data_IF_371571961539
#
_entry.id   IF_371571961539
#
_cell.length_a   1.000
_cell.length_b   1.000
_cell.length_c   1.000
_cell.angle_alpha   90.00
_cell.angle_beta   90.00
_cell.angle_gamma   90.00
#
_symmetry.space_group_name_H-M   'P 1'
#
loop_
_entity.id
_entity.type
_entity.pdbx_description
1 polymer ?
#
# COMPACT_ATOMS: atom_id res chain seq x y z
N UNK A 1 8.21 -10.55 -24.42
CA UNK A 1 8.01 -11.20 -23.03
C UNK A 1 8.16 -9.75 -22.24
N UNK A 2 7.19 -9.40 -21.54
CA UNK A 2 7.64 -8.46 -20.54
C UNK A 2 8.25 -8.56 -18.93
N UNK A 3 8.87 -7.82 -18.73
CA UNK A 3 9.19 -7.78 -17.18
C UNK A 3 9.02 -7.28 -16.23
N UNK A 4 8.84 -7.90 -15.28
CA UNK A 4 7.81 -7.36 -14.28
C UNK A 4 8.79 -7.14 -12.71
N UNK A 5 8.95 -6.09 -11.62
CA UNK A 5 9.39 -6.34 -10.65
C UNK A 5 8.67 -5.37 -9.49
N UNK A 6 8.64 -5.58 -8.23
CA UNK A 6 8.37 -5.13 -7.50
C UNK A 6 9.63 -4.92 -6.52
N UNK A 7 10.31 -3.59 -6.13
CA UNK A 7 11.42 -3.54 -5.40
C UNK A 7 11.35 -2.54 -4.12
N UNK A 8 11.26 -3.51 -2.75
CA UNK A 8 11.57 -2.79 -1.95
C UNK A 8 12.72 -2.72 -1.63
N UNK A 9 12.75 -1.96 -0.20
CA UNK A 9 14.52 -1.86 0.36
C UNK A 9 14.71 -3.16 1.03
N UNK A 10 14.21 -4.21 1.22
CA UNK A 10 14.35 -5.28 1.65
C UNK A 10 14.50 -7.14 0.94
N UNK A 11 13.87 -6.82 0.12
CA UNK A 11 13.40 -7.57 -1.09
C UNK A 11 12.83 -7.03 -2.31
N UNK A 12 13.18 -7.68 -3.04
CA UNK A 12 12.89 -7.64 -5.19
C UNK A 12 11.76 -8.68 -5.17
N UNK A 13 10.98 -8.85 -5.90
CA UNK A 13 10.61 -9.82 -6.70
C UNK A 13 10.29 -9.64 -7.89
N UNK A 14 10.76 -10.65 -9.02
CA UNK A 14 10.61 -10.22 -10.56
C UNK A 14 9.79 -11.58 -10.91
N UNK A 15 9.18 -11.43 -12.04
CA UNK A 15 8.47 -11.92 -12.61
C UNK A 15 7.97 -11.50 -14.01
N UNK A 16 8.11 -12.53 -15.21
CA UNK A 16 7.69 -12.36 -16.20
C UNK A 16 6.00 -12.31 -16.99
N UNK A 17 5.43 -11.58 -17.36
CA UNK A 17 3.91 -11.19 -18.06
C UNK A 17 4.08 -11.83 -18.94
N UNK A 18 3.43 -12.76 -20.11
CA UNK A 18 2.88 -12.19 -21.02
C UNK A 18 1.33 -12.85 -20.99
N UNK A 19 0.74 -12.18 -22.10
CA UNK A 19 -1.19 -12.19 -22.33
C UNK A 19 -1.77 -12.19 -21.12
N UNK A 20 -1.24 -11.27 -20.17
CA UNK A 20 -2.10 -10.99 -19.22
C UNK A 20 -1.64 -12.30 -17.62
N UNK A 21 -0.58 -13.05 -18.12
CA UNK A 21 -0.26 -14.03 -16.86
C UNK A 21 0.66 -13.78 -16.56
N UNK A 22 1.21 -13.83 -14.96
CA UNK A 22 2.54 -13.71 -14.51
C UNK A 22 3.05 -15.03 -14.22
N UNK A 23 4.05 -15.57 -14.45
CA UNK A 23 4.80 -16.79 -14.48
C UNK A 23 6.72 -16.54 -13.76
N UNK A 24 6.75 -17.66 -13.33
CA UNK A 24 8.44 -17.73 -12.78
C UNK A 24 8.52 -16.13 -11.60
N UNK A 25 7.81 -16.10 -10.90
CA UNK A 25 7.80 -15.05 -9.89
C UNK A 25 8.86 -15.30 -8.62
N UNK A 26 10.23 -14.66 -8.52
CA UNK A 26 10.92 -15.35 -7.94
C UNK A 26 10.80 -13.75 -6.85
N UNK A 27 11.42 -14.06 -5.69
CA UNK A 27 11.86 -13.14 -4.63
C UNK A 27 13.26 -13.48 -4.42
N UNK A 28 14.15 -12.15 -4.38
CA UNK A 28 15.44 -11.99 -3.89
C UNK A 28 15.64 -11.57 -2.65
N UNK A 29 16.61 -10.99 -2.11
CA UNK A 29 17.04 -10.19 -1.13
C UNK A 29 17.85 -9.47 -1.83
N UNK A 30 17.47 -7.91 -1.10
CA UNK A 30 18.65 -6.67 -1.97
C UNK A 30 19.59 -6.76 -1.10
N UNK A 31 20.13 -7.31 -0.31
CA UNK A 31 21.04 -7.30 0.01
C UNK A 31 21.97 -8.28 0.02
N UNK A 32 21.48 -9.08 -0.47
CA UNK A 32 22.22 -10.51 -0.82
C UNK A 32 22.97 -10.41 -2.77
N UNK A 33 22.55 -9.25 -3.15
CA UNK A 33 23.48 -8.54 -4.17
C UNK A 33 23.79 -7.09 -4.50
N UNK A 34 24.60 -6.87 -5.17
CA UNK A 34 24.97 -5.16 -5.11
C UNK A 34 24.47 -3.95 -5.84
N UNK A 35 23.60 -4.62 -6.88
CA UNK A 35 22.84 -3.63 -7.83
C UNK A 35 22.04 -4.40 -8.07
N UNK A 36 20.58 -4.03 -8.70
CA UNK A 36 19.52 -4.15 -9.16
C UNK A 36 19.89 -5.23 -10.93
N UNK A 37 20.77 -4.42 -11.48
CA UNK A 37 21.08 -5.42 -12.78
C UNK A 37 21.79 -6.30 -12.46
N UNK A 38 22.23 -7.01 -11.51
CA UNK A 38 22.83 -7.67 -11.20
C UNK A 38 21.87 -9.20 -10.33
N UNK A 39 20.94 -8.92 -9.56
CA UNK A 39 19.87 -9.47 -8.97
C UNK A 39 19.54 -9.72 -10.33
N UNK A 40 18.77 -8.87 -11.52
CA UNK A 40 18.17 -9.00 -12.86
C UNK A 40 18.58 -10.20 -13.77
N UNK A 41 20.31 -9.81 -13.93
CA UNK A 41 20.65 -10.79 -14.66
C UNK A 41 20.75 -12.38 -14.39
N UNK A 42 20.89 -12.33 -13.03
CA UNK A 42 20.92 -13.66 -12.43
C UNK A 42 19.66 -14.41 -12.47
N UNK A 43 18.30 -13.31 -12.37
CA UNK A 43 17.10 -13.79 -12.19
C UNK A 43 16.62 -14.07 -13.89
N UNK A 44 17.14 -13.94 -14.68
CA UNK A 44 16.99 -14.11 -15.90
C UNK A 44 17.76 -14.94 -16.61
N UNK A 45 19.07 -15.29 -16.04
CA UNK A 45 19.94 -16.34 -16.95
C UNK A 45 19.01 -17.93 -16.26
N UNK A 46 18.53 -17.67 -15.07
CA UNK A 46 18.29 -19.41 -14.00
C UNK A 46 17.00 -19.59 -15.21
N UNK A 47 16.26 -18.31 -16.39
CA UNK A 47 15.19 -18.70 -16.79
C UNK A 47 15.89 -19.05 -18.86
N UNK A 48 16.98 -19.09 -18.47
CA UNK A 48 17.23 -19.45 -20.34
C UNK A 48 17.51 -18.18 -20.64
N UNK A 49 17.93 -16.71 -20.89
CA UNK A 49 18.11 -15.61 -20.62
C UNK A 49 16.97 -15.03 -21.69
N UNK A 50 15.68 -15.17 -21.62
CA UNK A 50 14.20 -15.09 -22.24
C UNK A 50 14.46 -13.21 -23.36
N UNK A 51 14.21 -13.31 -24.05
CA UNK A 51 14.08 -11.72 -24.43
C UNK A 51 13.24 -10.81 -24.63
N UNK A 52 13.00 -9.70 -23.31
CA UNK A 52 12.60 -8.85 -22.70
C UNK A 52 12.09 -7.91 -23.89
N UNK A 53 10.69 -7.45 -23.97
CA UNK A 53 10.79 -6.42 -25.30
C UNK A 53 10.41 -4.88 -24.08
N UNK A 54 9.89 -4.89 -23.21
CA UNK A 54 9.27 -4.19 -22.27
C UNK A 54 9.77 -4.85 -20.52
N UNK A 55 9.84 -3.93 -19.72
CA UNK A 55 10.03 -4.08 -18.52
C UNK A 55 8.84 -2.80 -17.42
N UNK A 56 8.31 -3.67 -16.44
CA UNK A 56 7.97 -2.47 -15.70
C UNK A 56 8.28 -2.76 -14.28
N UNK A 57 8.79 -1.70 -13.48
CA UNK A 57 9.51 -1.91 -12.15
C UNK A 57 8.41 -1.06 -11.24
N UNK A 58 8.15 -1.54 -10.30
CA UNK A 58 7.93 -0.71 -9.08
C UNK A 58 8.73 -0.33 -7.87
N UNK A 59 8.77 0.61 -7.49
CA UNK A 59 9.83 0.99 -6.66
C UNK A 59 9.33 1.54 -5.31
N UNK A 60 9.58 1.26 -4.05
CA UNK A 60 9.76 1.89 -3.03
C UNK A 60 11.18 2.80 -2.75
N UNK A 61 10.78 4.12 -3.43
CA UNK A 61 12.40 4.78 -3.53
C UNK A 61 11.89 6.58 -3.88
N UNK A 62 12.94 7.06 -4.51
CA UNK A 62 12.76 8.45 -5.01
C UNK A 62 13.63 8.11 -6.51
N UNK A 63 13.01 8.70 -7.55
CA UNK A 63 13.61 8.93 -8.56
C UNK A 63 14.40 10.34 -9.21
N UNK A 64 15.44 10.54 -9.54
CA UNK A 64 15.51 11.86 -9.76
C UNK A 64 16.68 11.63 -11.38
N UNK A 65 15.68 12.43 -12.18
CA UNK A 65 16.14 11.92 -13.49
C UNK A 65 15.76 10.66 -14.29
N UNK A 66 17.71 10.14 -14.43
CA UNK A 66 18.03 8.77 -14.47
C UNK A 66 18.19 8.09 -13.55
N UNK A 67 18.27 8.52 -12.55
CA UNK A 67 18.98 7.90 -10.69
C UNK A 67 17.60 7.15 -10.11
N UNK A 68 17.83 5.88 -9.66
CA UNK A 68 16.76 5.42 -9.37
C UNK A 68 17.47 5.15 -7.62
N UNK A 69 17.04 5.30 -6.50
CA UNK A 69 17.72 5.47 -5.31
C UNK A 69 16.20 4.78 -4.29
N UNK A 70 17.12 3.51 -3.87
CA UNK A 70 15.81 3.01 -2.73
C UNK A 70 15.53 3.70 -1.29
N UNK A 71 14.75 4.10 -0.90
CA UNK A 71 14.56 4.73 0.80
C UNK A 71 14.99 3.89 1.46
N UNK A 72 15.00 3.28 1.78
CA UNK A 72 15.99 2.17 3.11
C UNK A 72 17.28 1.48 2.39
N UNK A 73 17.96 2.58 1.73
CA UNK A 73 19.06 1.59 1.97
C UNK A 73 19.02 0.87 0.43
N UNK A 74 20.34 0.11 -0.20
CA UNK A 74 20.32 -1.10 -0.90
C UNK A 74 21.08 -0.55 -2.55
N UNK A 75 19.86 0.06 -3.24
CA UNK A 75 20.46 -0.04 -4.69
C UNK A 75 20.00 1.39 -4.95
N UNK A 76 21.27 1.74 -5.87
CA UNK A 76 20.94 2.96 -6.48
C UNK A 76 21.49 2.81 -8.12
N UNK A 77 20.48 2.92 -8.98
CA UNK A 77 20.96 2.55 -10.02
C UNK A 77 20.26 3.80 -11.62
N UNK A 78 21.05 3.21 -12.28
CA UNK A 78 20.78 4.11 -14.00
C UNK A 78 19.54 3.60 -14.46
N UNK A 79 18.41 3.66 -14.92
CA UNK A 79 17.69 3.47 -15.64
C UNK A 79 17.98 2.96 -17.26
N UNK A 80 18.74 3.84 -18.06
CA UNK A 80 19.23 4.08 -18.83
C UNK A 80 20.56 3.02 -19.06
N UNK A 81 21.16 2.37 -17.85
CA UNK A 81 22.07 1.20 -17.81
C UNK A 81 21.18 0.25 -17.53
N UNK A 82 20.43 0.08 -16.55
CA UNK A 82 19.82 -0.86 -16.69
C UNK A 82 18.38 -1.33 -18.18
N UNK A 83 17.96 -0.58 -18.60
CA UNK A 83 17.50 -0.58 -20.19
C UNK A 83 18.50 -1.28 -21.07
N UNK A 84 19.69 -0.98 -21.00
CA UNK A 84 20.69 -1.12 -21.87
C UNK A 84 21.21 -2.89 -21.83
N UNK A 85 21.26 -3.15 -20.24
CA UNK A 85 21.36 -4.32 -20.25
C UNK A 85 20.04 -5.41 -20.13
N UNK A 86 18.97 -4.75 -20.26
CA UNK A 86 17.65 -5.75 -20.46
C UNK A 86 17.51 -5.72 -22.00
N UNK A 87 18.34 -5.00 -22.92
CA UNK A 87 18.08 -4.83 -24.40
C UNK A 87 16.20 -4.92 -24.70
N UNK A 88 16.22 -4.10 -23.37
CA UNK A 88 14.45 -3.82 -23.83
C UNK A 88 14.11 -2.18 -24.42
N UNK A 89 13.08 -2.38 -25.06
CA UNK A 89 12.77 -1.23 -25.41
C UNK A 89 12.33 0.06 -25.13
N UNK A 90 11.27 -0.30 -23.82
CA UNK A 90 10.97 0.94 -23.24
C UNK A 90 11.03 0.15 -21.36
N UNK A 91 11.04 0.78 -20.76
CA UNK A 91 11.68 0.82 -19.07
C UNK A 91 10.25 1.61 -18.64
N UNK A 92 9.17 1.34 -17.97
CA UNK A 92 8.23 1.85 -17.38
C UNK A 92 7.92 1.85 -15.44
N UNK A 93 8.38 3.26 -14.81
CA UNK A 93 8.80 2.96 -13.60
C UNK A 93 7.33 3.54 -12.59
N UNK A 94 7.24 2.87 -11.59
CA UNK A 94 6.02 3.18 -11.15
C UNK A 94 6.09 3.26 -9.80
N UNK A 95 5.86 4.39 -8.67
CA UNK A 95 5.86 4.15 -7.12
C UNK A 95 5.17 2.85 -6.72
N UNK A 96 5.34 2.26 -5.63
CA UNK A 96 4.28 0.73 -5.40
C UNK A 96 3.17 1.10 -5.29
N UNK A 97 2.31 2.31 -4.52
CA UNK A 97 1.20 2.41 -4.94
C UNK A 97 0.21 2.63 -5.70
N UNK A 98 1.16 3.29 -6.99
CA UNK A 98 0.63 3.63 -8.74
C UNK A 98 0.58 2.48 -9.03
N UNK A 99 1.41 1.05 -9.16
CA UNK A 99 1.39 0.06 -9.28
C UNK A 99 0.15 -1.26 -8.79
N UNK A 100 -0.38 -0.82 -7.60
CA UNK A 100 -1.25 -1.27 -6.88
C UNK A 100 -2.48 -0.77 -7.53
N UNK A 101 -2.47 0.87 -7.83
CA UNK A 101 -3.94 1.33 -8.59
C UNK A 101 -3.84 0.78 -9.96
N UNK A 102 -3.02 0.34 -10.79
CA UNK A 102 -2.79 -0.12 -12.04
C UNK A 102 -3.42 -1.72 -11.88
N UNK A 103 -3.10 -1.90 -10.50
CA UNK A 103 -3.81 -3.50 -10.60
C UNK A 103 -5.13 -3.40 -10.29
N UNK A 104 -5.56 -2.97 -9.19
CA UNK A 104 -7.10 -2.70 -9.19
C UNK A 104 -8.14 -3.39 -9.92
N UNK A 105 -8.05 -3.23 -11.04
CA UNK A 105 -9.38 -3.58 -12.41
C UNK A 105 -9.14 -4.85 -12.47
N UNK A 106 -7.99 -5.42 -12.37
CA UNK A 106 -7.51 -6.74 -12.45
C UNK A 106 -7.53 -7.95 -11.78
N UNK A 107 -7.62 -7.73 -10.47
CA UNK A 107 -7.43 -8.20 -9.27
C UNK A 107 -9.21 -9.34 -9.18
N UNK A 108 -8.88 -10.02 -9.29
CA UNK A 108 -10.05 -11.29 -8.86
C UNK A 108 -10.37 -11.46 -7.51
N UNK A 109 -11.24 -12.07 -7.01
CA UNK A 109 -12.32 -12.79 -5.77
C UNK A 109 -11.29 -12.94 -5.43
N UNK A 110 -10.87 -14.12 -5.78
CA UNK A 110 -9.59 -14.91 -4.54
C UNK A 110 -8.47 -14.12 -4.46
N UNK A 111 -7.87 -13.12 -4.64
CA UNK A 111 -7.15 -12.04 -4.20
C UNK A 111 -7.78 -10.94 -3.48
N UNK A 112 -8.76 -11.18 -3.07
CA UNK A 112 -9.14 -10.11 -1.97
C UNK A 112 -10.17 -10.80 -1.04
N UNK A 113 -9.92 -9.81 0.31
CA UNK A 113 -11.06 -10.71 1.77
C UNK A 113 -12.19 -9.39 1.78
N UNK A 114 -13.16 -9.38 1.46
CA UNK A 114 -14.21 -8.41 2.12
C UNK A 114 -14.08 -8.10 3.00
N UNK A 115 -14.64 -6.45 3.02
CA UNK A 115 -14.37 -5.87 4.44
C UNK A 115 -15.67 -5.16 4.82
N UNK A 116 -16.34 -5.57 3.60
CA UNK A 116 -17.56 -4.63 3.85
C UNK A 116 -18.29 -3.66 2.84
N UNK A 117 -19.54 -3.61 2.78
CA UNK A 117 -20.29 -3.09 1.75
C UNK A 117 -21.12 -3.56 0.47
N UNK A 118 -21.04 -2.78 -1.06
CA UNK A 118 -21.35 -3.78 -1.85
C UNK A 118 -20.50 -4.57 -2.59
N UNK A 119 -20.72 -5.04 -3.83
CA UNK A 119 -19.73 -5.70 -4.73
C UNK A 119 -18.63 -4.76 -5.48
N UNK A 120 -17.90 -4.98 -6.27
CA UNK A 120 -17.01 -4.12 -6.78
C UNK A 120 -17.32 -3.72 -8.02
N UNK A 121 -17.43 -2.36 -8.09
CA UNK A 121 -18.04 -1.71 -9.71
C UNK A 121 -16.46 -1.19 -10.42
N UNK A 122 -16.39 -2.17 -11.41
CA UNK A 122 -14.88 -1.91 -12.28
C UNK A 122 -15.16 -0.99 -13.42
N UNK A 123 -16.36 0.04 -13.58
CA UNK A 123 -16.82 1.43 -14.17
C UNK A 123 -16.95 2.62 -13.52
N UNK A 124 -16.52 2.58 -12.53
CA UNK A 124 -16.00 3.58 -11.69
C UNK A 124 -15.19 3.87 -11.20
N UNK A 125 -14.91 5.10 -10.45
CA UNK A 125 -13.41 4.92 -9.91
C UNK A 125 -13.22 4.14 -8.57
N UNK A 126 -12.01 4.00 -8.29
CA UNK A 126 -11.39 2.88 -6.97
C UNK A 126 -10.12 3.56 -6.33
N UNK A 127 -9.65 3.21 -5.39
CA UNK A 127 -9.14 3.73 -4.95
C UNK A 127 -8.09 2.58 -3.66
N UNK A 128 -6.61 2.63 -3.46
CA UNK A 128 -6.16 1.59 -2.64
C UNK A 128 -5.50 2.77 -1.58
N UNK A 129 -5.68 1.96 -0.68
CA UNK A 129 -4.52 2.54 0.82
C UNK A 129 -3.91 1.63 1.26
N UNK A 130 -2.56 1.54 2.35
CA UNK A 130 -2.09 0.79 2.63
C UNK A 130 -1.02 1.29 4.23
N UNK A 131 -1.06 0.41 4.82
CA UNK A 131 -0.31 0.88 6.08
C UNK A 131 0.76 -0.43 5.67
N UNK A 132 1.89 0.15 5.51
CA UNK A 132 3.50 -0.54 5.55
C UNK A 132 4.36 -0.03 6.64
N UNK A 133 5.31 0.23 5.93
CA UNK A 133 6.25 1.53 6.52
C UNK A 133 5.72 2.93 6.87
N UNK A 134 5.33 3.30 5.88
CA UNK A 134 4.73 4.50 5.57
C UNK A 134 2.88 3.93 5.82
N UNK A 135 2.56 5.41 4.80
CA UNK A 135 0.99 5.16 4.54
C UNK A 135 1.01 5.48 2.88
N UNK A 136 0.51 4.21 2.14
CA UNK A 136 0.39 4.86 0.70
C UNK A 136 -0.30 4.57 0.67
N UNK A 137 -0.87 5.89 -0.76
CA UNK A 137 -2.39 6.08 -1.13
C UNK A 137 -2.09 6.53 -2.74
N UNK A 138 -3.14 5.77 -3.65
CA UNK A 138 -2.94 6.24 -4.75
C UNK A 138 -5.19 5.66 -5.36
N UNK A 139 -5.20 6.24 -6.39
CA UNK A 139 -6.33 5.01 -6.88
C UNK A 139 -6.04 5.36 -8.61
N UNK A 140 -7.37 5.01 -9.55
CA UNK A 140 -7.36 5.03 -10.46
C UNK A 140 -8.77 5.29 -11.15
N UNK A 141 -8.87 5.98 -12.38
CA UNK A 141 -10.48 6.16 -13.12
C UNK A 141 -10.48 5.59 -14.56
N UNK A 142 -11.36 5.70 -14.61
CA UNK A 142 -11.73 4.64 -15.95
C UNK A 142 -11.53 5.68 -17.20
N UNK A 143 -10.96 5.51 -17.85
CA UNK A 143 -11.13 6.35 -19.35
C UNK A 143 -12.36 6.07 -20.20
N UNK A 144 -12.05 7.21 -21.14
CA UNK A 144 -13.25 6.77 -22.69
C UNK A 144 -12.78 5.74 -23.57
N UNK A 145 -12.04 5.37 -23.44
CA UNK A 145 -11.51 4.10 -24.27
C UNK A 145 -11.45 2.62 -23.54
N UNK A 146 -11.67 2.62 -22.66
CA UNK A 146 -12.47 1.08 -21.59
C UNK A 146 -10.89 0.84 -21.08
N UNK A 147 -9.84 1.63 -21.44
CA UNK A 147 -8.68 1.35 -19.80
C UNK A 147 -9.04 2.36 -18.75
N UNK A 148 -7.72 2.63 -18.02
CA UNK A 148 -7.55 2.91 -16.90
C UNK A 148 -6.63 4.27 -16.68
N UNK A 149 -6.52 4.81 -15.99
CA UNK A 149 -5.54 6.01 -15.71
C UNK A 149 -5.37 6.21 -14.37
N UNK A 150 -3.95 5.79 -13.88
CA UNK A 150 -3.87 5.82 -12.46
C UNK A 150 -3.42 7.51 -12.18
N UNK A 151 -3.94 7.21 -10.32
CA UNK A 151 -3.98 8.47 -9.76
C UNK A 151 -2.95 8.15 -8.45
N UNK A 152 -1.72 8.65 -8.91
CA UNK A 152 -0.25 8.10 -7.74
C UNK A 152 -0.67 9.70 -7.48
N UNK A 153 -0.50 9.61 -5.72
CA UNK A 153 -0.75 10.71 -5.03
C UNK A 153 0.22 10.37 -3.64
N UNK A 154 0.13 11.27 -2.78
CA UNK A 154 1.46 11.38 -1.60
C UNK A 154 -0.10 11.94 -0.25
N UNK A 155 -1.02 10.87 -0.65
CA UNK A 155 -2.23 10.78 0.26
C UNK A 155 -2.22 10.43 1.67
N UNK A 156 -1.19 10.03 2.45
CA UNK A 156 -0.68 9.57 3.34
C UNK A 156 0.01 10.88 4.51
N UNK A 157 0.06 11.66 3.58
CA UNK A 157 0.65 12.44 4.08
C UNK A 157 -0.53 13.77 4.20
N UNK A 158 -1.90 13.76 3.81
CA UNK A 158 -2.71 14.55 4.37
C UNK A 158 -2.55 15.15 5.42
N UNK A 159 -3.12 15.58 6.39
CA UNK A 159 -3.65 16.17 7.79
C UNK A 159 -4.81 14.98 8.29
N UNK A 160 -4.45 14.54 9.31
CA UNK A 160 -5.31 14.02 9.88
C UNK A 160 -6.17 14.18 11.02
N UNK A 161 -7.49 14.08 10.39
CA UNK A 161 -8.80 14.94 12.05
C UNK A 161 -9.18 13.86 12.31
N UNK A 162 -9.52 14.35 13.90
CA UNK A 162 -9.81 13.24 14.70
C UNK A 162 -11.31 13.13 14.08
N UNK A 163 -11.82 12.16 14.85
CA UNK A 163 -13.46 11.78 14.51
C UNK A 163 -14.41 11.84 15.87
N UNK A 164 -13.46 11.76 17.18
CA UNK A 164 -14.13 11.94 18.17
C UNK A 164 -13.31 12.32 19.42
N UNK A 165 -13.91 12.67 20.36
CA UNK A 165 -13.18 13.21 21.57
C UNK A 165 -11.56 12.73 21.98
N UNK A 166 -11.98 11.58 22.13
CA UNK A 166 -11.07 10.58 22.47
C UNK A 166 -9.72 11.01 21.55
N UNK A 167 -9.68 10.64 19.68
CA UNK A 167 -9.13 11.01 18.98
C UNK A 167 -8.23 12.45 18.87
N UNK A 168 -8.88 13.40 19.55
CA UNK A 168 -8.75 14.68 19.71
C UNK A 168 -8.00 14.85 20.74
N UNK A 169 -7.59 14.33 22.03
CA UNK A 169 -7.17 14.56 23.02
C UNK A 169 -5.63 13.90 22.67
N UNK A 170 -5.92 12.13 21.65
CA UNK A 170 -4.78 11.45 20.98
C UNK A 170 -4.10 12.35 20.08
N UNK A 171 -4.50 13.50 19.39
CA UNK A 171 -3.93 13.95 18.57
C UNK A 171 -3.53 15.63 18.69
N UNK A 172 -3.86 15.97 20.04
CA UNK A 172 -3.61 16.78 20.72
C UNK A 172 -2.21 16.51 21.49
N UNK A 173 -1.66 15.46 22.25
CA UNK A 173 -0.66 14.46 22.55
C UNK A 173 0.38 14.94 21.52
N UNK A 174 -0.03 14.40 20.92
CA UNK A 174 0.69 14.03 19.24
C UNK A 174 1.53 15.40 18.71
N UNK A 175 0.43 16.41 18.42
CA UNK A 175 0.94 17.80 18.62
C UNK A 175 2.38 18.70 18.81
N UNK A 176 2.43 18.18 20.46
CA UNK A 176 2.81 18.34 21.36
C UNK A 176 4.50 18.58 20.87
N UNK A 177 4.95 17.45 20.20
CA UNK A 177 6.08 17.27 19.26
C UNK A 177 6.29 17.54 18.03
N UNK A 178 4.83 17.55 17.61
CA UNK A 178 5.14 17.36 15.70
C UNK A 178 3.83 18.44 15.31
N UNK A 179 4.05 19.22 14.80
CA UNK A 179 3.19 20.68 14.30
C UNK A 179 2.35 19.91 13.02
N UNK A 180 2.60 18.95 12.44
CA UNK A 180 1.81 18.48 11.28
C UNK A 180 1.65 16.83 11.73
N UNK A 181 0.23 16.68 12.15
CA UNK A 181 -0.40 15.51 11.99
C UNK A 181 -0.38 15.08 11.16
N UNK A 182 0.56 14.17 9.90
CA UNK A 182 -0.76 13.45 9.17
C UNK A 182 -0.96 12.18 8.99
N UNK A 183 -1.89 11.59 8.42
CA UNK A 183 -2.38 10.56 8.40
C UNK A 183 -1.28 8.84 8.60
N UNK A 184 0.02 8.90 7.74
CA UNK A 184 0.74 8.31 8.10
C UNK A 184 1.32 8.48 9.51
N UNK A 185 1.43 9.49 10.00
CA UNK A 185 2.01 9.62 11.25
C UNK A 185 1.25 8.78 12.35
N UNK A 186 0.43 8.49 12.21
CA UNK A 186 -0.01 7.24 13.43
C UNK A 186 -0.90 6.17 12.45
N UNK A 187 -1.19 6.47 10.82
CA UNK A 187 -1.59 5.02 10.57
C UNK A 187 -0.64 4.32 9.64
N UNK A 188 0.22 3.81 10.32
CA UNK A 188 1.57 3.08 9.59
C UNK A 188 2.36 2.37 10.62
N UNK A 189 3.46 1.81 10.20
CA UNK A 189 4.02 1.07 10.88
C UNK A 189 5.04 1.96 11.97
N UNK A 190 5.57 3.08 11.37
CA UNK A 190 6.43 4.30 12.12
C UNK A 190 5.46 4.93 12.83
N UNK A 191 4.08 4.77 12.45
CA UNK A 191 3.44 5.71 13.76
C UNK A 191 2.58 4.71 14.70
N UNK A 192 2.80 3.41 14.62
CA UNK A 192 1.61 2.34 15.65
C UNK A 192 2.09 3.06 16.68
N UNK A 193 3.66 2.57 16.89
CA UNK A 193 4.37 3.25 18.60
C UNK A 193 4.02 4.32 19.29
N UNK A 194 3.77 5.40 18.03
CA UNK A 194 3.32 6.53 18.35
C UNK A 194 2.24 7.09 19.17
N UNK A 195 1.49 6.38 17.92
CA UNK A 195 -0.02 5.90 18.72
C UNK A 195 -0.74 5.02 20.26
N UNK A 196 0.48 4.16 20.27
CA UNK A 196 0.52 3.40 21.73
C UNK A 196 0.84 4.49 23.13
N UNK A 197 2.11 5.72 22.58
CA UNK A 197 2.70 6.14 23.17
C UNK A 197 1.73 7.24 23.53
N UNK A 198 0.73 8.09 22.70
CA UNK A 198 -0.24 8.67 22.55
C UNK A 198 -1.59 8.46 23.70
N UNK A 199 -2.02 6.82 23.49
CA UNK A 199 -3.15 6.46 24.16
C UNK A 199 -2.50 6.25 25.42
N UNK A 200 -1.77 5.95 25.35
CA UNK A 200 -1.32 5.72 27.03
C UNK A 200 -1.02 6.91 27.94
N UNK A 201 -0.51 7.99 27.49
CA UNK A 201 -0.51 9.14 28.02
C UNK A 201 -1.52 9.88 28.19
N UNK A 202 -2.96 9.75 27.52
CA UNK A 202 -4.49 10.00 27.54
C UNK A 202 -5.04 9.53 28.20
N UNK A 203 -4.70 8.22 28.47
CA UNK A 203 -4.79 6.96 29.87
C UNK A 203 -4.20 7.51 30.80
N UNK A 204 -3.44 8.05 31.45
CA UNK A 204 -2.60 8.60 32.55
C UNK A 204 -1.43 7.12 32.63
N UNK A 205 -1.72 6.02 32.12
CA UNK A 205 -0.63 4.71 32.13
C UNK A 205 0.61 5.19 31.51
N UNK A 206 1.59 4.13 32.51
CA UNK A 206 2.94 3.92 31.90
C UNK A 206 2.67 3.70 30.72
N UNK A 207 3.88 3.67 29.69
CA UNK A 207 3.91 3.28 28.43
C UNK A 207 5.39 2.75 28.03
N UNK A 208 5.73 1.37 27.95
CA UNK A 208 6.96 0.95 27.75
C UNK A 208 7.25 0.66 26.15
N UNK A 209 8.25 1.26 25.44
CA UNK A 209 8.56 1.45 24.18
C UNK A 209 8.66 -0.07 23.41
N UNK A 210 7.51 -0.04 22.55
CA UNK A 210 7.47 -1.38 21.76
C UNK A 210 7.33 -1.22 20.34
N UNK A 211 7.87 -2.50 19.83
CA UNK A 211 7.70 -1.95 18.37
C UNK A 211 6.87 -2.34 17.31
N UNK A 212 5.94 -1.79 16.18
CA UNK A 212 4.95 -2.12 15.57
C UNK A 212 4.52 -3.57 15.91
N UNK A 213 5.46 -4.53 15.79
CA UNK A 213 5.23 -6.24 15.91
C UNK A 213 4.85 -6.22 17.57
N UNK A 214 5.73 -5.92 18.20
CA UNK A 214 5.27 -5.96 19.75
C UNK A 214 3.74 -6.11 20.01
N UNK A 215 2.95 -4.66 19.63
CA UNK A 215 2.30 -3.74 19.71
C UNK A 215 1.17 -4.84 19.05
N UNK A 216 1.14 -5.13 17.88
CA UNK A 216 0.29 -6.24 16.92
C UNK A 216 0.01 -7.33 17.36
N UNK A 217 1.47 -7.95 17.85
CA UNK A 217 1.01 -9.29 18.77
C UNK A 217 0.26 -9.49 19.68
N UNK A 218 0.83 -8.98 20.58
CA UNK A 218 0.58 -8.80 21.67
C UNK A 218 -1.51 -8.18 21.96
N UNK A 219 -2.07 -7.07 21.11
CA UNK A 219 -2.94 -6.97 20.92
C UNK A 219 -3.74 -7.98 20.24
N UNK A 220 -3.20 -8.73 19.23
CA UNK A 220 -3.76 -9.84 18.76
C UNK A 220 -3.85 -11.14 19.50
N UNK A 221 -3.15 -11.30 20.53
CA UNK A 221 -3.42 -12.36 21.71
C UNK A 221 -4.19 -11.93 22.81
N UNK A 222 -4.21 -10.85 22.32
CA UNK A 222 -5.59 -10.33 23.58
C UNK A 222 -4.48 -9.98 25.13
N UNK A 223 -3.42 -9.75 24.75
CA UNK A 223 -2.79 -10.39 26.49
C UNK A 223 -2.24 -8.53 26.69
N UNK A 224 -2.42 -7.59 26.28
CA UNK A 224 -2.27 -6.08 26.71
C UNK A 224 -3.13 -5.51 26.34
N UNK A 225 -3.86 -4.90 27.32
CA UNK A 225 -5.25 -3.91 26.76
C UNK A 225 -4.90 -2.55 26.38
N UNK A 226 -3.45 -2.00 26.79
CA UNK A 226 -3.41 -0.87 25.86
C UNK A 226 -3.05 -0.98 24.28
N UNK A 227 -2.12 -2.39 23.88
CA UNK A 227 -1.87 -3.14 22.97
C UNK A 227 -3.50 -3.05 21.67
N UNK A 228 -3.90 -3.42 22.55
CA UNK A 228 -5.77 -3.77 21.99
C UNK A 228 -6.34 -2.45 21.89
N UNK A 229 -6.32 -1.83 22.61
CA UNK A 229 -6.46 -0.49 22.47
C UNK A 229 -6.06 0.71 21.42
N UNK A 230 -4.88 0.47 21.09
CA UNK A 230 -3.85 0.82 20.05
C UNK A 230 -4.34 0.54 18.84
N UNK A 231 -4.85 -0.64 18.41
CA UNK A 231 -4.79 -1.61 17.35
C UNK A 231 -6.31 -1.24 16.81
N UNK A 232 -7.95 -0.74 18.25
CA UNK A 232 -8.76 -0.90 17.36
C UNK A 232 -8.86 0.59 17.05
N UNK A 233 -8.21 1.25 17.91
CA UNK A 233 -7.55 2.87 17.27
C UNK A 233 -7.27 3.01 15.82
N UNK A 234 -6.20 2.59 15.57
CA UNK A 234 -5.58 2.55 14.47
C UNK A 234 -6.38 1.77 13.52
N UNK A 235 -7.46 0.70 13.40
CA UNK A 235 -7.88 0.13 12.76
C UNK A 235 -9.70 1.51 12.77
N UNK A 236 -9.88 2.09 13.73
CA UNK A 236 -10.90 3.34 13.37
C UNK A 236 -10.59 4.13 12.75
N UNK A 237 -9.24 5.03 12.60
CA UNK A 237 -8.76 5.60 12.29
C UNK A 237 -8.16 5.33 10.63
N UNK A 238 -7.86 4.55 10.26
CA UNK A 238 -7.57 3.73 9.46
C UNK A 238 -9.09 3.54 8.11
N UNK A 239 -9.89 3.33 8.86
CA UNK A 239 -11.33 3.21 8.43
C UNK A 239 -12.25 4.65 7.85
N UNK A 240 -11.69 5.85 9.02
CA UNK A 240 -12.26 7.32 8.55
C UNK A 240 -11.03 8.04 7.45
N UNK A 241 -9.94 7.55 7.19
CA UNK A 241 -8.88 7.58 6.34
C UNK A 241 -9.38 7.33 4.59
N UNK A 242 -9.80 5.92 4.62
CA UNK A 242 -10.01 5.02 3.77
C UNK A 242 -11.77 5.94 2.91
N UNK A 243 -12.71 6.25 4.34
CA UNK A 243 -13.86 6.74 3.96
C UNK A 243 -13.80 8.32 3.13
N UNK A 244 -12.63 9.23 3.85
CA UNK A 244 -12.27 10.53 3.48
C UNK A 244 -11.71 10.05 2.03
N UNK A 245 -10.68 8.99 1.54
CA UNK A 245 -10.34 8.85 0.16
C UNK A 245 -11.48 8.43 -1.03
N UNK A 246 -12.38 7.34 -0.47
CA UNK A 246 -13.79 7.35 -1.29
C UNK A 246 -14.20 8.81 -1.34
N UNK A 247 -14.61 9.18 -0.68
CA UNK A 247 -15.07 10.87 -0.63
C UNK A 247 -14.50 11.87 -2.07
N UNK A 248 -12.82 11.88 -1.45
CA UNK A 248 -12.40 12.71 -2.71
C UNK A 248 -12.14 12.34 -3.96
N UNK A 249 -12.22 10.96 -3.75
CA UNK A 249 -11.54 10.47 -5.32
C UNK A 249 -13.25 10.02 -6.27
N UNK A 250 -14.11 9.89 -5.04
CA UNK A 250 -15.17 9.69 -5.74
C UNK A 250 -15.30 7.91 -6.07
N UNK A 251 -14.46 7.28 -5.41
CA UNK A 251 -14.02 5.79 -5.38
C UNK A 251 -15.28 4.96 -5.40
N UNK A 252 -16.38 5.20 -6.04
CA UNK A 252 -17.81 4.22 -5.76
C UNK A 252 -17.36 2.81 -6.32
N UNK A 253 -16.46 2.44 -7.52
CA UNK A 253 -16.06 1.39 -8.03
C UNK A 253 -15.07 0.58 -6.74
N UNK A 254 -14.90 0.64 -5.69
CA UNK A 254 -14.43 0.06 -4.23
C UNK A 254 -12.72 0.64 -3.66
N UNK A 255 -12.81 0.49 -2.11
CA UNK A 255 -11.67 1.29 -2.04
C UNK A 255 -11.33 0.12 -1.14
N UNK A 256 -9.52 -0.26 -1.96
CA UNK A 256 -8.74 -1.13 -1.55
C UNK A 256 -7.59 -0.79 -0.27
N UNK A 257 -7.43 -1.80 0.73
CA UNK A 257 -6.61 -1.73 1.46
C UNK A 257 -5.43 -2.70 1.27
N UNK A 258 -4.32 -2.33 1.30
CA UNK A 258 -3.11 -3.14 1.08
C UNK A 258 -2.07 -3.08 2.19
N UNK A 259 -0.53 -3.25 2.27
CA UNK A 259 0.30 -3.36 2.86
C UNK A 259 0.75 -4.20 3.58
N UNK A 260 1.54 -4.53 4.61
CA UNK A 260 2.09 -5.34 5.38
C UNK A 260 1.45 -5.86 6.65
N UNK A 261 0.81 -4.42 7.21
CA UNK A 261 0.25 -4.09 8.57
C UNK A 261 -1.01 -4.76 8.10
N UNK A 262 -1.71 -3.85 7.30
CA UNK A 262 -3.14 -4.61 7.29
C UNK A 262 -3.33 -6.46 6.50
N UNK A 263 -2.45 -6.65 6.20
CA UNK A 263 -2.30 -8.11 5.97
C UNK A 263 -2.29 -8.85 7.15
N UNK A 264 -1.55 -8.65 8.13
CA UNK A 264 -1.18 -8.90 9.40
C UNK A 264 -2.49 -9.12 10.21
N UNK A 265 -3.26 -7.95 9.99
CA UNK A 265 -4.65 -7.73 10.34
C UNK A 265 -5.83 -8.62 9.99
N UNK A 266 -5.56 -8.74 8.54
CA UNK A 266 -6.70 -10.03 7.68
C UNK A 266 -8.12 -10.69 8.77
N UNK A 267 -7.63 -11.20 9.73
CA UNK A 267 -8.51 -11.57 10.81
C UNK A 267 -8.89 -11.18 11.66
N UNK A 268 -8.86 -10.28 11.99
CA UNK A 268 -9.19 -9.25 12.98
C UNK A 268 -10.22 -7.87 12.34
N UNK A 269 -9.17 -7.35 10.74
CA UNK A 269 -9.73 -6.12 10.27
C UNK A 269 -11.26 -6.08 10.14
N UNK A 270 -11.84 -7.27 9.58
CA UNK A 270 -13.35 -7.48 8.97
C UNK A 270 -14.07 -7.03 9.82
N UNK A 271 -13.48 -7.33 11.79
CA UNK A 271 -14.31 -7.42 12.83
C UNK A 271 -14.76 -6.04 13.28
N UNK A 272 -13.59 -5.46 13.13
CA UNK A 272 -12.61 -4.20 13.64
C UNK A 272 -13.83 -2.62 13.06
N UNK A 273 -13.60 -1.88 14.33
CA UNK A 273 -14.06 -0.68 13.71
C UNK A 273 -13.86 -0.05 12.54
N UNK A 274 -12.87 -0.39 11.50
CA UNK A 274 -12.82 0.03 10.33
C UNK A 274 -14.17 0.25 9.73
N UNK A 275 -14.92 -0.88 9.06
CA UNK A 275 -15.97 0.06 8.07
C UNK A 275 -16.73 0.73 8.96
N UNK A 276 -17.19 0.52 9.90
CA UNK A 276 -18.33 1.60 10.73
C UNK A 276 -17.75 2.89 10.78
N UNK A 277 -16.13 3.04 10.91
CA UNK A 277 -15.61 4.32 10.50
C UNK A 277 -15.61 4.97 9.44
N UNK A 278 -15.04 4.21 8.32
CA UNK A 278 -15.59 4.42 6.73
C UNK A 278 -16.69 4.91 6.57
N UNK A 279 -18.21 4.39 6.63
CA UNK A 279 -19.42 4.94 6.74
C UNK A 279 -19.58 6.12 7.17
N UNK A 280 -19.17 6.03 8.85
CA UNK A 280 -19.32 7.58 9.19
C UNK A 280 -19.03 8.90 9.03
N UNK A 281 -19.06 9.31 7.90
CA UNK A 281 -19.36 10.58 7.23
C UNK A 281 -20.83 11.21 7.33
N UNK A 282 -21.82 11.37 8.33
CA UNK A 282 -22.87 11.94 8.82
C UNK A 282 -23.96 11.85 7.53
N UNK A 283 -24.48 12.94 6.64
CA UNK A 283 -24.92 12.61 5.68
C UNK A 283 -24.31 11.84 4.56
N UNK A 284 -23.56 11.82 4.58
CA UNK A 284 -22.60 10.56 3.21
C UNK A 284 -22.75 9.17 3.54
N UNK A 285 -23.22 8.90 4.76
CA UNK A 285 -23.25 7.91 5.13
C UNK A 285 -23.61 6.37 4.20
N UNK A 286 -24.98 7.04 3.70
CA UNK A 286 -25.79 6.12 2.41
C UNK A 286 -25.17 6.35 1.28
N UNK A 287 -24.18 7.27 0.76
CA UNK A 287 -23.25 7.31 -0.65
C UNK A 287 -22.33 6.29 -0.15
N UNK A 288 -21.41 6.28 0.85
CA UNK A 288 -20.08 5.20 1.15
C UNK A 288 -21.09 3.84 1.75
N UNK A 289 -22.09 3.61 2.43
CA UNK A 289 -22.65 2.21 2.60
C UNK A 289 -22.46 1.01 1.94
N UNK A 290 -23.00 1.56 0.17
CA UNK A 290 -23.23 0.62 -0.65
C UNK A 290 -21.21 0.47 -1.45
N UNK A 291 -20.34 1.23 -1.09
CA UNK A 291 -19.19 1.08 -1.66
C UNK A 291 -18.43 0.00 -0.92
N UNK A 292 -18.11 -1.32 -1.94
CA UNK A 292 -17.22 -2.31 -1.23
C UNK A 292 -15.79 -2.05 -0.74
N UNK A 293 -15.94 -2.70 0.62
CA UNK A 293 -14.50 -1.86 1.08
C UNK A 293 -13.42 -3.61 0.87
N UNK A 294 -12.23 -4.04 0.17
CA UNK A 294 -11.73 -4.94 -0.02
C UNK A 294 -9.89 -4.90 0.62
N UNK A 295 -9.83 -5.84 1.59
CA UNK A 295 -8.11 -6.29 1.47
C UNK A 295 -7.56 -6.72 0.86
N UNK A 296 -6.83 -6.35 0.04
CA UNK A 296 -5.84 -7.44 -1.45
C UNK A 296 -4.76 -8.31 -0.36
N UNK A 297 -5.23 -9.93 -0.39
CA UNK A 297 -4.40 -10.91 -0.01
C UNK A 297 -3.49 -11.27 -1.03
N UNK A 298 -3.52 -10.94 -2.23
CA UNK A 298 -2.65 -11.44 -3.54
C UNK A 298 -1.18 -10.86 -3.13
N UNK A 299 -0.35 -11.99 -2.95
CA UNK A 299 0.81 -11.82 -2.67
C UNK A 299 1.66 -11.27 -3.68
N UNK A 300 1.38 -10.98 -5.27
CA UNK A 300 2.04 -10.18 -6.18
C UNK A 300 1.13 -9.57 -6.79
N UNK A 301 0.06 -8.27 -6.15
CA UNK A 301 -0.93 -7.49 -6.77
C UNK A 301 0.11 -6.43 -7.77
N UNK A 302 1.42 -5.74 -7.05
CA UNK A 302 1.83 -4.76 -7.59
C UNK A 302 2.44 -5.37 -8.93
N UNK A 303 3.14 -6.60 -8.96
CA UNK A 303 3.51 -7.34 -10.31
C UNK A 303 2.07 -7.23 -10.81
N UNK A 304 1.14 -7.30 -11.15
CA UNK A 304 0.04 -7.50 -11.89
C UNK A 304 0.02 -5.98 -12.19
N UNK A 305 -0.11 -5.39 -11.27
CA UNK A 305 -0.08 -3.42 -12.03
C UNK A 305 0.85 -3.24 -12.96
N UNK A 306 2.32 -3.88 -12.84
CA UNK A 306 3.52 -3.43 -13.12
C UNK A 306 2.87 -4.32 -14.75
N UNK A 307 2.32 -5.41 -14.90
CA UNK A 307 1.93 -6.02 -16.13
C UNK A 307 1.04 -4.95 -16.95
N UNK A 308 0.19 -4.33 -16.51
CA UNK A 308 -0.86 -3.67 -16.91
C UNK A 308 -0.36 -2.52 -17.52
N UNK A 309 0.14 -1.44 -16.73
CA UNK A 309 1.58 -0.34 -17.06
C UNK A 309 2.09 -0.98 -18.00
N UNK A 310 2.71 -1.73 -18.28
CA UNK A 310 3.60 -1.60 -19.51
C UNK A 310 3.00 -2.59 -20.39
N UNK A 311 1.63 -2.82 -20.68
CA UNK A 311 1.24 -3.09 -21.98
C UNK A 311 0.20 -2.17 -23.08
N UNK A 312 0.05 -0.42 -21.65
CA UNK A 312 -0.40 0.19 -21.92
C UNK A 312 0.51 1.87 -22.21
N UNK A 313 1.71 1.33 -21.71
CA UNK A 313 2.65 2.90 -21.88
C UNK A 313 3.44 2.01 -22.51
#
# INVERSE_FOLDING_TARGET
MILVGDIGGTNARFGLASDGVLRDVQALRVADHAQAGEALALYLQALGAPRIERAALAIAGSVAGDRVRLTNGGWDFSLADLRRQLGATRIVLLNDFEALAWALPHLKNNALLHLGGGGIDARLPMAVLGPGTGLGVAGCVPDSKGGWIPLATEGGHVTLAPADDFESEVLRVVRADMPHVSAERLVSGIGLPRLHAAIAAVRGQPCEPLTPEDITTRALAQSDALCVATLDTFCAMLGTVAGNLALTLGARGGVFVAGGIAQRLRDVLPASRFRQRFEAKGRFATYLAPVATELIVAEHAALVGCAAAAQLR
#
